data_IF_238402196558
#
_entry.id   IF_238402196558
#
_cell.length_a   1.000
_cell.length_b   1.000
_cell.length_c   1.000
_cell.angle_alpha   90.00
_cell.angle_beta   90.00
_cell.angle_gamma   90.00
#
_symmetry.space_group_name_H-M   'P 1'
#
loop_
_entity.id
_entity.type
_entity.pdbx_description
1 polymer ?
#
# COMPACT_ATOMS: atom_id res chain seq x y z
N UNK A 1 43.93 26.33 -27.42
CA UNK A 1 43.88 25.86 -26.24
C UNK A 1 43.09 25.71 -25.10
N UNK A 2 42.83 27.08 -25.09
CA UNK A 2 41.92 27.81 -23.44
C UNK A 2 40.72 27.40 -24.21
N UNK A 3 40.47 28.04 -25.47
CA UNK A 3 39.40 27.60 -26.04
C UNK A 3 38.41 26.51 -26.10
N UNK A 4 39.29 25.46 -25.97
CA UNK A 4 38.80 23.81 -26.06
C UNK A 4 38.37 23.49 -24.55
N UNK A 5 39.36 23.77 -23.56
CA UNK A 5 38.97 23.75 -22.19
C UNK A 5 37.80 24.28 -22.08
N UNK A 6 37.74 25.30 -21.79
CA UNK A 6 36.07 26.39 -21.76
C UNK A 6 35.21 25.57 -22.23
N UNK A 7 35.04 25.51 -23.47
CA UNK A 7 34.15 24.28 -24.03
C UNK A 7 34.09 22.80 -23.14
N UNK A 8 34.76 22.15 -23.14
CA UNK A 8 34.77 21.07 -22.24
C UNK A 8 34.22 21.64 -20.95
N UNK A 9 34.79 22.30 -20.40
CA UNK A 9 33.91 22.91 -18.69
C UNK A 9 32.98 23.50 -18.80
N UNK A 10 32.35 23.72 -19.68
CA UNK A 10 31.07 24.09 -20.02
C UNK A 10 30.31 23.19 -20.23
N UNK A 11 30.71 21.83 -21.40
CA UNK A 11 29.71 20.86 -21.73
C UNK A 11 29.75 20.35 -20.39
N UNK A 12 30.83 20.14 -19.55
CA UNK A 12 30.51 19.09 -18.25
C UNK A 12 29.95 19.50 -16.78
N UNK A 13 29.38 21.23 -17.14
CA UNK A 13 28.62 21.70 -16.33
C UNK A 13 27.17 21.87 -16.53
N UNK A 14 26.73 21.70 -18.41
CA UNK A 14 25.39 21.51 -18.78
C UNK A 14 24.86 20.03 -18.24
N UNK A 15 26.18 18.92 -18.72
CA UNK A 15 25.90 17.59 -17.87
C UNK A 15 25.61 17.29 -16.61
N UNK A 16 26.02 18.01 -15.82
CA UNK A 16 26.29 17.96 -14.04
C UNK A 16 24.49 18.66 -14.12
N UNK A 17 24.53 20.01 -14.67
CA UNK A 17 23.03 20.36 -14.35
C UNK A 17 21.49 19.12 -14.77
N UNK A 18 22.49 18.64 -16.11
CA UNK A 18 21.07 17.92 -16.90
C UNK A 18 20.36 16.81 -15.23
N UNK A 19 21.81 15.88 -14.89
CA UNK A 19 22.02 14.89 -13.71
C UNK A 19 21.09 15.10 -12.96
N UNK A 20 21.33 16.87 -12.00
CA UNK A 20 21.23 17.04 -11.31
C UNK A 20 19.53 17.49 -11.16
N UNK A 21 19.00 17.78 -12.46
CA UNK A 21 17.68 17.94 -12.25
C UNK A 21 17.08 16.38 -12.57
N UNK A 22 17.34 15.65 -13.27
CA UNK A 22 16.80 14.48 -13.13
C UNK A 22 16.64 13.56 -11.96
N UNK A 23 17.79 13.46 -11.09
CA UNK A 23 18.29 13.19 -9.55
C UNK A 23 16.77 13.84 -8.93
N UNK A 24 16.58 14.75 -8.57
CA UNK A 24 16.12 15.79 -7.97
C UNK A 24 14.52 15.40 -8.48
N UNK A 25 13.99 15.44 -9.56
CA UNK A 25 12.49 15.32 -10.14
C UNK A 25 12.56 13.59 -9.94
N UNK A 26 13.42 12.51 -9.87
CA UNK A 26 12.97 11.17 -9.12
C UNK A 26 12.83 11.51 -7.78
N UNK A 27 13.64 11.48 -6.80
CA UNK A 27 13.41 12.31 -5.54
C UNK A 27 11.94 12.72 -4.86
N UNK A 28 11.87 13.73 -5.32
CA UNK A 28 10.02 14.52 -5.47
C UNK A 28 9.24 13.09 -5.94
N UNK A 29 8.91 12.81 -6.90
CA UNK A 29 8.30 11.44 -7.82
C UNK A 29 8.27 10.28 -6.03
N UNK A 30 9.12 10.23 -5.80
CA UNK A 30 9.51 8.90 -4.28
C UNK A 30 8.60 10.19 -3.44
N UNK A 31 9.09 10.81 -3.05
CA UNK A 31 8.65 11.73 -1.83
C UNK A 31 7.06 11.92 -2.02
N UNK A 32 6.19 12.14 -3.29
CA UNK A 32 5.05 11.92 -3.55
C UNK A 32 4.73 10.61 -3.41
N UNK A 33 4.91 9.85 -4.04
CA UNK A 33 4.53 8.48 -3.49
C UNK A 33 4.52 7.78 -2.14
N UNK A 34 5.47 8.18 -1.67
CA UNK A 34 5.63 7.52 -0.39
C UNK A 34 4.70 8.45 0.93
N UNK A 35 4.62 9.34 0.35
CA UNK A 35 3.46 10.29 1.31
C UNK A 35 2.44 10.30 1.06
N UNK A 36 1.77 9.82 -0.63
CA UNK A 36 0.59 9.19 -0.41
C UNK A 36 0.28 8.06 0.50
N UNK A 37 0.94 7.12 0.32
CA UNK A 37 0.68 5.61 0.94
C UNK A 37 0.63 5.89 2.05
N UNK A 38 1.51 7.03 3.30
CA UNK A 38 1.40 7.04 4.32
C UNK A 38 0.44 7.89 4.73
N UNK A 39 -0.15 8.71 3.96
CA UNK A 39 -1.70 9.67 4.29
C UNK A 39 -3.02 8.06 4.19
N UNK A 40 -2.68 7.32 3.25
CA UNK A 40 -3.73 6.72 2.81
C UNK A 40 -3.72 5.35 4.46
N UNK A 41 -2.90 5.11 4.74
CA UNK A 41 -2.37 3.80 5.94
C UNK A 41 -2.68 5.21 7.08
N UNK A 42 -2.36 6.03 7.18
CA UNK A 42 -3.26 6.66 8.59
C UNK A 42 -4.21 7.26 8.79
N UNK A 43 -5.13 7.42 7.54
CA UNK A 43 -6.52 7.60 7.49
C UNK A 43 -6.86 6.34 8.04
N UNK A 44 -6.47 5.12 7.37
CA UNK A 44 -6.67 4.21 7.71
C UNK A 44 -6.48 3.29 9.42
N UNK A 45 -5.59 4.05 10.06
CA UNK A 45 -5.03 3.61 11.29
C UNK A 45 -6.43 4.65 11.93
N UNK A 46 -6.28 5.76 11.76
CA UNK A 46 -7.74 6.56 12.34
C UNK A 46 -9.10 6.27 12.72
N UNK A 47 -9.43 5.91 11.45
CA UNK A 47 -10.56 4.94 11.55
C UNK A 47 -10.98 3.62 11.95
N UNK A 48 -9.54 3.28 12.37
CA UNK A 48 -9.81 1.69 13.25
C UNK A 48 -9.18 2.01 14.63
N UNK A 49 -8.68 3.47 15.12
CA UNK A 49 -8.15 3.60 16.77
C UNK A 49 -10.04 3.37 17.45
N UNK A 50 -10.64 3.98 16.83
CA UNK A 50 -12.03 3.42 17.51
C UNK A 50 -12.85 1.96 17.72
N UNK A 51 -12.37 1.18 17.17
CA UNK A 51 -12.58 -0.16 16.75
C UNK A 51 -11.65 -1.41 17.35
N UNK A 52 -10.16 -0.40 17.92
CA UNK A 52 -9.65 -1.43 18.26
C UNK A 52 -9.49 -1.91 20.12
N UNK A 53 -10.48 -1.35 20.42
CA UNK A 53 -11.23 -1.66 22.09
C UNK A 53 -12.05 -2.59 21.89
N UNK A 54 -12.95 -3.13 20.71
CA UNK A 54 -14.15 -4.05 20.34
C UNK A 54 -13.28 -4.71 19.36
N UNK A 55 -12.11 -4.74 19.36
CA UNK A 55 -11.62 -5.81 17.79
C UNK A 55 -11.28 -7.15 18.89
N UNK A 56 -11.66 -8.36 18.35
CA UNK A 56 -12.23 -9.65 19.09
C UNK A 56 -10.04 -10.26 19.16
N UNK A 57 -9.24 -9.92 18.27
CA UNK A 57 -8.22 -10.66 18.17
C UNK A 57 -7.12 -9.45 18.45
N UNK A 58 -5.94 -10.27 17.99
CA UNK A 58 -4.76 -9.04 18.39
C UNK A 58 -4.62 -8.29 17.13
N UNK A 59 -4.95 -7.01 17.42
CA UNK A 59 -4.56 -6.20 15.85
C UNK A 59 -3.44 -6.15 15.59
N UNK A 60 -2.12 -6.95 15.87
CA UNK A 60 -1.20 -6.77 15.42
C UNK A 60 -0.41 -7.84 14.17
N UNK A 61 -1.52 -8.86 14.61
CA UNK A 61 -1.74 -10.09 13.63
C UNK A 61 -2.55 -9.47 12.21
N UNK A 62 -3.42 -8.54 12.21
CA UNK A 62 -4.22 -8.10 11.16
C UNK A 62 -3.45 -7.24 9.59
N UNK A 63 -3.83 -7.46 8.58
CA UNK A 63 -3.17 -6.55 7.51
C UNK A 63 -4.69 -6.34 6.61
N UNK A 64 -4.32 -4.86 6.24
CA UNK A 64 -5.19 -4.19 5.44
C UNK A 64 -4.98 -4.90 3.68
N UNK A 65 -6.32 -5.16 3.21
CA UNK A 65 -6.22 -5.24 2.11
C UNK A 65 -7.21 -4.09 1.00
N UNK A 66 -8.48 -3.24 2.18
CA UNK A 66 -9.12 -2.51 1.59
C UNK A 66 -9.92 -2.36 0.50
N UNK A 67 -9.80 -3.12 -0.43
CA UNK A 67 -10.74 -3.55 -1.39
C UNK A 67 -10.56 -5.22 -2.14
N UNK A 68 -11.96 -6.08 -1.97
CA UNK A 68 -13.47 -5.66 -1.72
C UNK A 68 -13.70 -6.28 -0.11
N UNK A 69 -12.71 -6.19 0.41
CA UNK A 69 -13.08 -5.95 2.18
C UNK A 69 -11.76 -5.96 2.32
N UNK A 70 -11.74 -5.30 3.99
CA UNK A 70 -10.96 -4.42 4.80
C UNK A 70 -9.81 -5.08 4.79
N UNK A 71 -9.69 -6.22 5.24
CA UNK A 71 -8.13 -7.01 5.83
C UNK A 71 -8.41 -8.34 5.89
N UNK A 72 -7.73 -8.97 6.70
CA UNK A 72 -6.96 -10.25 6.79
C UNK A 72 -6.62 -10.58 8.55
N UNK A 73 -7.14 -11.00 9.01
CA UNK A 73 -6.49 -11.76 10.97
C UNK A 73 -5.82 -12.85 10.38
N UNK A 74 -4.35 -13.23 10.98
CA UNK A 74 -4.03 -14.33 10.62
C UNK A 74 -3.61 -14.76 12.37
N UNK A 75 -4.42 -16.03 12.57
CA UNK A 75 -4.29 -16.71 13.75
C UNK A 75 -3.52 -17.62 13.39
N UNK A 76 -3.60 -18.69 14.32
CA UNK A 76 -2.58 -19.60 15.05
C UNK A 76 -2.64 -21.33 14.24
N UNK A 77 -4.33 -20.45 14.04
CA UNK A 77 -5.11 -21.95 13.23
C UNK A 77 -6.05 -21.74 12.16
N UNK A 78 -6.13 -20.49 11.91
CA UNK A 78 -6.94 -20.24 10.78
C UNK A 78 -6.66 -18.51 10.68
N UNK A 79 -6.84 -18.34 9.08
CA UNK A 79 -7.12 -16.77 8.66
C UNK A 79 -8.68 -16.39 8.54
N UNK A 80 -8.77 -15.04 8.94
CA UNK A 80 -10.16 -14.68 8.61
C UNK A 80 -10.42 -13.47 7.86
N UNK A 81 -10.94 -13.26 6.80
CA UNK A 81 -11.14 -12.25 6.31
C UNK A 81 -12.22 -11.21 7.13
N UNK A 82 -11.83 -10.04 7.18
CA UNK A 82 -12.55 -9.18 8.43
C UNK A 82 -13.61 -8.11 7.44
N UNK A 83 -14.38 -7.59 7.71
CA UNK A 83 -14.96 -6.20 6.83
C UNK A 83 -15.44 -5.57 8.24
N UNK A 84 -15.26 -4.79 8.23
CA UNK A 84 -15.23 -3.49 9.76
C UNK A 84 -17.08 -2.96 8.92
N UNK A 85 -18.18 -2.96 9.69
CA UNK A 85 -19.17 -2.30 9.97
C UNK A 85 -19.55 -1.23 11.11
N UNK A 86 -20.27 -0.39 10.81
CA UNK A 86 -20.69 0.65 11.84
C UNK A 86 -22.27 0.65 11.53
N UNK A 87 -22.98 0.99 12.47
CA UNK A 87 -24.48 1.10 12.53
C UNK A 87 -25.26 0.41 11.91
N UNK A 88 -25.80 0.74 11.20
CA UNK A 88 -27.15 0.14 10.38
C UNK A 88 -26.59 -0.76 9.15
N UNK A 89 -25.00 -0.28 8.67
CA UNK A 89 -24.20 -0.76 7.38
C UNK A 89 -24.24 -1.98 6.99
N UNK A 90 -25.06 -2.84 6.18
CA UNK A 90 -24.78 -3.87 5.47
C UNK A 90 -23.64 -4.22 4.62
N UNK A 91 -23.55 -5.37 4.19
CA UNK A 91 -22.37 -6.20 3.50
C UNK A 91 -22.97 -5.51 1.85
N UNK A 92 -22.34 -5.31 1.44
CA UNK A 92 -22.43 -4.67 -0.39
C UNK A 92 -23.02 -6.39 -0.57
N UNK A 93 -22.77 -5.97 -2.33
CA UNK A 93 -23.06 -7.43 -2.57
C UNK A 93 -21.58 -8.17 -3.19
N UNK A 94 -20.63 -8.03 -3.81
CA UNK A 94 -19.42 -8.16 -3.47
C UNK A 94 -18.66 -8.79 -2.46
N UNK A 95 -19.24 -8.62 -1.18
CA UNK A 95 -19.03 -8.59 0.41
C UNK A 95 -19.51 -9.55 0.78
N UNK A 96 -21.01 -9.87 0.15
CA UNK A 96 -21.21 -10.64 -0.03
C UNK A 96 -21.39 -12.43 -0.39
N UNK A 97 -21.08 -11.98 -1.42
CA UNK A 97 -20.16 -13.37 -2.28
C UNK A 97 -19.08 -13.95 -2.37
N UNK A 98 -18.51 -12.64 -1.48
CA UNK A 98 -17.05 -13.39 -0.75
C UNK A 98 -17.30 -14.07 0.50
N UNK A 99 -17.84 -13.79 1.41
CA UNK A 99 -18.83 -14.62 2.27
C UNK A 99 -18.98 -15.86 1.94
N UNK A 100 -19.88 -15.96 1.38
CA UNK A 100 -20.54 -17.03 0.58
C UNK A 100 -19.19 -18.00 0.15
N UNK A 101 -18.55 -17.40 -0.95
CA UNK A 101 -17.51 -18.35 -1.11
C UNK A 101 -16.48 -19.30 0.23
N UNK A 102 -16.26 -18.15 1.33
CA UNK A 102 -15.40 -18.10 2.32
C UNK A 102 -16.34 -19.34 3.24
N UNK A 103 -17.42 -19.69 3.29
CA UNK A 103 -18.40 -20.29 4.11
C UNK A 103 -18.70 -21.40 3.73
N UNK A 104 -18.14 -21.58 2.22
CA UNK A 104 -18.53 -22.68 0.65
C UNK A 104 -16.83 -23.79 1.20
N UNK A 105 -15.66 -23.01 1.51
CA UNK A 105 -14.79 -23.65 1.61
C UNK A 105 -13.66 -22.94 0.31
N UNK A 106 -14.42 -22.63 -0.14
CA UNK A 106 -13.47 -22.40 -1.86
C UNK A 106 -12.35 -21.13 -2.12
N UNK A 107 -11.41 -21.32 -0.98
CA UNK A 107 -10.52 -20.82 -0.62
C UNK A 107 -9.17 -21.59 -0.77
N UNK A 108 -8.13 -21.05 -1.73
CA UNK A 108 -7.17 -21.84 -1.90
C UNK A 108 -5.71 -20.79 -1.90
N UNK A 109 -4.38 -21.83 -1.36
CA UNK A 109 -3.17 -20.89 -1.33
C UNK A 109 -2.50 -21.39 -2.99
N UNK A 110 -1.81 -20.17 -3.41
CA UNK A 110 -1.28 -20.66 -4.66
C UNK A 110 0.05 -19.93 -4.76
N UNK A 111 1.17 -20.54 -4.84
CA UNK A 111 2.37 -20.14 -5.20
C UNK A 111 2.91 -19.75 -6.59
N UNK A 112 3.06 -18.73 -7.06
CA UNK A 112 2.91 -18.56 -8.48
C UNK A 112 4.61 -18.17 -8.67
N UNK A 113 5.43 -19.36 -9.22
CA UNK A 113 6.89 -18.18 -9.68
C UNK A 113 7.21 -17.40 -10.69
N UNK A 114 7.87 -16.56 -10.97
CA UNK A 114 8.17 -15.85 -12.19
C UNK A 114 9.18 -16.34 -12.59
N UNK A 115 9.35 -16.32 -13.87
CA UNK A 115 10.97 -16.46 -13.99
C UNK A 115 11.37 -15.04 -14.92
#
# INVERSE_FOLDING_TARGET
>A
MEILIIISLLASFILLLYLCITLYSKLIKERFRNRSLSTRYGKLTEQFLPLVDSYPWNPSYFRFLGSPIDGVQFEDDKVILVEFKSGKSKLSKNQRLIRDLVDAGHVEFKVVRLD
#
